data_IF_518183917658
#
_entry.id   IF_518183917658
#
_cell.length_a   1.000
_cell.length_b   1.000
_cell.length_c   1.000
_cell.angle_alpha   90.00
_cell.angle_beta   90.00
_cell.angle_gamma   90.00
#
_symmetry.space_group_name_H-M   'P 1'
#
loop_
_entity.id
_entity.type
_entity.pdbx_description
1 polymer ?
#
# COMPACT_ATOMS: atom_id res chain seq x y z
N UNK A 1 3.18 1.67 7.04
CA UNK A 1 2.94 2.80 8.56
C UNK A 1 2.19 2.60 9.45
N UNK A 2 0.66 2.08 9.34
CA UNK A 2 -0.40 2.48 9.95
C UNK A 2 0.14 1.28 11.26
N UNK A 3 0.62 0.31 11.26
CA UNK A 3 0.60 -0.49 12.37
C UNK A 3 1.82 -0.60 13.07
N UNK A 4 3.11 0.31 12.51
CA UNK A 4 3.91 1.28 13.01
C UNK A 4 3.68 2.04 13.82
N UNK A 5 2.72 2.98 13.65
CA UNK A 5 2.31 4.16 14.33
C UNK A 5 1.70 3.41 15.52
N UNK A 6 0.90 2.30 15.58
CA UNK A 6 -0.10 1.57 16.64
C UNK A 6 1.09 0.90 17.43
N UNK A 7 2.21 0.11 17.06
CA UNK A 7 2.84 -0.22 17.95
C UNK A 7 3.58 0.67 18.20
N UNK A 8 3.72 1.79 18.07
CA UNK A 8 5.00 2.73 18.64
C UNK A 8 3.89 3.39 20.35
N UNK A 9 2.62 2.90 19.78
CA UNK A 9 1.80 4.09 21.18
C UNK A 9 1.60 3.09 22.03
N UNK A 10 0.84 1.59 21.28
CA UNK A 10 0.16 0.52 22.21
C UNK A 10 1.37 -0.84 22.27
N UNK A 11 1.83 -1.28 23.64
CA UNK A 11 2.82 -2.50 23.77
C UNK A 11 2.26 -3.80 23.83
N UNK A 12 0.86 -3.95 24.01
CA UNK A 12 0.14 -5.11 23.65
C UNK A 12 0.09 -5.92 22.52
N UNK A 13 0.52 -6.77 22.00
CA UNK A 13 -0.02 -7.46 20.71
C UNK A 13 -1.09 -7.30 20.13
N UNK A 14 -2.04 -7.78 21.53
CA UNK A 14 -3.72 -8.01 20.94
C UNK A 14 -4.41 -6.80 20.94
N UNK A 15 -4.15 -5.73 21.53
CA UNK A 15 -4.64 -4.74 21.39
C UNK A 15 -4.30 -3.67 20.14
N UNK A 16 -2.88 -3.97 19.99
CA UNK A 16 -2.25 -3.43 18.18
C UNK A 16 -3.26 -3.91 17.45
N UNK A 17 -3.68 -5.47 17.75
CA UNK A 17 -4.47 -5.81 16.28
C UNK A 17 -6.24 -5.23 16.11
N UNK A 18 -6.12 -5.04 17.47
CA UNK A 18 -7.99 -4.68 17.95
C UNK A 18 -7.88 -3.45 17.70
N UNK A 19 -7.01 -2.60 17.66
CA UNK A 19 -6.70 -0.82 17.57
C UNK A 19 -6.58 -0.90 16.18
N UNK A 20 -6.02 -2.17 15.61
CA UNK A 20 -5.69 -1.50 13.99
C UNK A 20 -7.10 -2.26 13.43
N UNK A 21 -7.93 -2.60 13.37
CA UNK A 21 -8.58 -3.13 12.46
C UNK A 21 -9.96 -2.53 13.22
N UNK A 22 -10.30 -2.03 14.71
CA UNK A 22 -11.07 -0.54 14.45
C UNK A 22 -11.13 0.33 13.95
N UNK A 23 -9.61 0.96 13.40
CA UNK A 23 -9.03 1.91 12.78
C UNK A 23 -9.56 1.60 11.33
N UNK A 24 -9.34 0.14 10.77
CA UNK A 24 -9.72 0.17 9.58
C UNK A 24 -11.60 -0.10 9.37
N UNK A 25 -11.89 -0.26 10.38
CA UNK A 25 -13.47 -0.54 9.96
C UNK A 25 -13.82 0.93 10.13
N UNK A 26 -13.67 2.10 10.98
CA UNK A 26 -13.66 3.30 11.01
C UNK A 26 -13.68 4.12 10.12
N UNK A 27 -12.09 3.96 9.10
CA UNK A 27 -11.75 4.55 8.23
C UNK A 27 -12.93 4.20 6.84
N UNK A 28 -13.16 3.11 6.57
CA UNK A 28 -14.03 2.66 5.42
C UNK A 28 -15.22 3.02 5.93
N UNK A 29 -15.92 3.42 6.93
CA UNK A 29 -17.41 3.93 7.05
C UNK A 29 -17.30 5.38 7.31
N UNK A 30 -16.19 5.88 6.80
CA UNK A 30 -15.75 7.51 6.90
C UNK A 30 -15.24 7.86 5.62
N UNK A 31 -14.69 6.53 4.83
CA UNK A 31 -14.39 7.00 3.62
C UNK A 31 -14.90 7.69 2.41
N UNK A 32 -16.36 7.64 3.00
CA UNK A 32 -17.36 8.91 1.64
C UNK A 32 -17.03 10.28 2.13
N UNK A 33 -16.76 10.45 3.30
CA UNK A 33 -16.03 12.03 3.98
C UNK A 33 -14.62 12.25 3.97
N UNK A 34 -13.89 11.35 3.57
CA UNK A 34 -12.33 11.88 2.96
C UNK A 34 -12.27 12.67 2.40
N UNK A 35 -11.76 13.67 2.47
CA UNK A 35 -11.14 15.34 2.00
C UNK A 35 -10.28 14.56 0.89
N UNK A 36 -10.20 14.14 -0.55
CA UNK A 36 -9.16 13.96 -1.43
C UNK A 36 -8.12 14.57 -1.83
N UNK A 37 -8.23 15.59 -1.59
CA UNK A 37 -7.07 16.50 -1.48
C UNK A 37 -6.36 16.65 -0.50
N UNK A 38 -6.61 16.10 0.46
CA UNK A 38 -5.53 16.00 1.75
C UNK A 38 -4.77 14.55 1.52
N UNK A 39 -3.66 14.42 2.57
CA UNK A 39 -2.96 13.11 2.61
C UNK A 39 -3.61 12.12 2.82
N UNK A 40 -4.04 10.69 2.36
CA UNK A 40 -4.61 9.68 3.34
C UNK A 40 -4.30 9.56 4.63
N UNK A 41 -2.83 9.29 4.43
CA UNK A 41 -2.09 8.68 5.93
C UNK A 41 -1.91 9.28 6.88
N UNK A 42 -2.56 10.68 6.87
CA UNK A 42 -2.34 11.25 7.95
C UNK A 42 -3.49 11.41 8.74
N UNK A 43 -5.10 11.17 7.59
CA UNK A 43 -5.85 11.10 8.10
C UNK A 43 -6.80 9.89 9.17
N UNK A 44 -5.67 8.61 7.99
CA UNK A 44 -6.24 7.41 8.50
C UNK A 44 -5.28 6.84 10.30
N UNK A 45 -4.26 8.11 10.46
CA UNK A 45 -3.41 7.83 11.75
C UNK A 45 -4.18 8.99 12.89
N UNK A 46 -4.86 9.88 12.24
CA UNK A 46 -6.01 10.42 13.29
C UNK A 46 -7.23 9.54 13.79
N UNK A 47 -7.70 8.73 12.81
CA UNK A 47 -8.37 7.54 13.54
C UNK A 47 -7.65 6.98 14.19
N UNK A 48 -6.88 6.65 13.66
CA UNK A 48 -5.55 5.36 14.70
C UNK A 48 -5.75 5.73 16.15
N UNK A 49 -5.33 7.45 16.16
CA UNK A 49 -4.61 8.08 17.43
C UNK A 49 -6.11 7.94 18.62
N UNK A 50 -7.72 8.51 17.99
CA UNK A 50 -8.29 8.01 18.79
C UNK A 50 -8.84 6.29 19.10
N UNK A 51 -8.26 5.87 18.60
CA UNK A 51 -8.66 4.49 19.13
C UNK A 51 -7.68 4.17 20.13
N UNK A 52 -6.22 4.56 19.55
CA UNK A 52 -5.30 4.17 20.89
C UNK A 52 -5.42 4.72 22.07
N UNK A 53 -5.81 6.25 22.40
CA UNK A 53 -6.31 7.20 23.64
C UNK A 53 -7.90 6.15 23.80
N UNK A 54 -8.83 5.29 22.95
CA UNK A 54 -10.13 5.19 23.65
C UNK A 54 -9.53 3.70 24.65
N UNK A 55 -8.84 3.00 24.14
CA UNK A 55 -8.27 1.81 24.33
C UNK A 55 -7.47 2.25 25.83
N UNK A 56 -6.80 3.50 26.10
CA UNK A 56 -5.94 3.75 27.56
C UNK A 56 -6.94 4.29 28.56
N UNK A 57 -8.24 4.79 28.06
CA UNK A 57 -9.11 5.24 28.85
C UNK A 57 -9.74 3.90 29.47
N UNK A 58 -9.72 3.26 28.87
CA UNK A 58 -10.79 2.01 29.35
C UNK A 58 -10.06 1.46 30.04
N UNK A 59 -8.71 1.09 30.40
CA UNK A 59 -7.57 0.51 31.16
C UNK A 59 -7.29 1.32 32.60
N UNK A 60 -7.52 2.85 32.41
CA UNK A 60 -7.42 3.61 33.70
C UNK A 60 -5.96 3.63 33.69
N UNK A 61 -5.11 3.91 32.46
CA UNK A 61 -3.77 4.02 32.78
C UNK A 61 -3.62 4.73 31.60
N UNK A 62 -2.90 6.13 31.31
CA UNK A 62 -2.65 6.94 29.86
C UNK A 62 -1.19 6.88 30.40
N UNK A 63 -0.34 5.84 29.13
CA UNK A 63 1.50 6.35 29.40
C UNK A 63 1.98 7.55 29.07
N UNK A 64 2.95 7.59 29.16
CA UNK A 64 3.65 9.27 28.60
C UNK A 64 3.74 9.25 27.60
N UNK A 65 3.78 8.04 26.44
CA UNK A 65 4.15 8.35 25.28
C UNK A 65 2.77 7.99 24.49
N UNK A 66 1.31 8.57 25.63
CA UNK A 66 0.57 8.81 24.93
C UNK A 66 0.18 10.22 25.17
N UNK A 67 0.65 10.91 25.68
CA UNK A 67 0.69 12.23 25.23
C UNK A 67 0.05 12.59 24.47
N UNK A 68 -0.24 13.97 24.27
CA UNK A 68 -0.57 14.47 22.72
C UNK A 68 0.61 14.79 22.13
N UNK A 69 1.70 15.79 22.40
CA UNK A 69 3.06 16.35 22.19
C UNK A 69 3.77 14.56 21.44
N UNK A 70 3.90 13.37 22.46
CA UNK A 70 4.36 12.58 21.77
C UNK A 70 3.94 12.02 20.43
N UNK A 71 2.18 11.82 20.33
CA UNK A 71 1.45 11.56 19.44
C UNK A 71 2.03 12.48 18.37
N UNK A 72 2.00 13.97 18.25
CA UNK A 72 2.14 14.79 17.09
C UNK A 72 3.90 14.87 16.90
N UNK A 73 4.56 14.57 17.68
CA UNK A 73 5.87 14.02 17.10
C UNK A 73 6.17 13.25 16.37
N UNK A 74 5.62 11.91 17.17
CA UNK A 74 5.27 10.92 16.00
C UNK A 74 5.20 10.79 14.98
N UNK A 75 3.73 11.34 14.73
CA UNK A 75 3.18 11.98 13.82
C UNK A 75 4.11 12.42 12.32
N UNK A 76 4.38 13.41 12.87
CA UNK A 76 5.59 14.31 12.15
C UNK A 76 6.74 13.55 11.33
N UNK A 77 7.39 12.66 12.63
CA UNK A 77 8.53 11.92 12.30
C UNK A 77 7.92 10.84 11.22
N UNK A 78 6.50 9.77 11.06
CA UNK A 78 6.25 9.24 10.25
C UNK A 78 6.09 9.74 8.91
N UNK A 79 5.60 11.17 9.03
CA UNK A 79 5.58 11.92 7.87
C UNK A 79 6.51 12.30 7.27
N UNK A 80 7.18 12.62 8.01
CA UNK A 80 9.12 12.66 6.67
C UNK A 80 9.45 10.76 6.61
N UNK A 81 9.05 10.64 7.32
CA UNK A 81 9.86 8.99 7.00
C UNK A 81 8.71 8.54 5.43
N UNK A 82 7.69 8.41 5.24
CA UNK A 82 6.26 8.87 4.08
C UNK A 82 6.86 9.48 3.43
N UNK A 83 7.84 10.49 3.27
CA UNK A 83 8.57 11.18 2.58
C UNK A 83 9.67 11.04 1.69
N UNK A 84 10.67 10.02 1.40
CA UNK A 84 11.57 9.45 1.23
C UNK A 84 11.54 9.23 -0.02
N UNK A 85 12.18 10.09 -1.07
CA UNK A 85 12.41 9.19 -2.31
C UNK A 85 11.79 7.98 -3.12
N UNK A 86 10.97 7.84 -3.69
CA UNK A 86 10.34 6.58 -4.31
C UNK A 86 9.62 5.97 -3.35
N UNK A 87 9.09 6.68 -2.47
CA UNK A 87 7.96 6.30 -1.32
C UNK A 87 6.94 6.47 -1.27
N UNK A 88 6.45 8.01 -2.13
CA UNK A 88 5.21 8.63 -2.29
C UNK A 88 4.29 7.66 -3.24
N UNK A 89 2.86 7.63 -3.22
CA UNK A 89 2.22 7.06 -4.29
C UNK A 89 2.08 7.64 -5.43
N UNK A 90 2.64 9.04 -5.62
CA UNK A 90 2.66 9.62 -6.65
C UNK A 90 4.46 9.23 -7.33
N UNK A 91 4.77 9.00 -6.60
CA UNK A 91 6.27 8.94 -7.40
C UNK A 91 6.38 7.09 -7.76
N UNK A 92 5.34 6.31 -7.13
CA UNK A 92 5.22 5.19 -7.24
C UNK A 92 4.21 4.93 -8.31
N UNK A 93 3.21 5.49 -8.67
CA UNK A 93 2.33 5.72 -10.05
C UNK A 93 3.09 6.46 -11.01
N UNK A 94 3.91 7.30 -11.04
CA UNK A 94 5.36 7.71 -12.17
C UNK A 94 6.39 6.92 -12.44
N UNK A 95 6.78 6.12 -11.73
CA UNK A 95 7.71 5.20 -11.86
C UNK A 95 7.11 3.98 -12.54
N UNK A 96 5.93 3.49 -12.16
CA UNK A 96 5.19 2.36 -12.69
C UNK A 96 4.58 2.39 -14.95
N UNK A 97 4.05 3.92 -14.95
CA UNK A 97 4.07 4.58 -15.78
C UNK A 97 5.16 4.36 -16.80
N UNK A 98 5.99 4.67 -16.22
CA UNK A 98 7.35 5.09 -17.37
C UNK A 98 7.80 3.57 -17.38
N UNK A 99 7.86 2.59 -16.39
CA UNK A 99 8.09 1.26 -16.43
C UNK A 99 7.15 0.95 -17.61
N UNK A 100 5.84 0.10 -18.00
CA UNK A 100 4.65 0.59 -18.34
C UNK A 100 5.08 1.08 -19.96
N UNK A 101 5.98 1.98 -20.17
CA UNK A 101 6.11 2.64 -21.38
C UNK A 101 7.38 2.16 -22.05
N UNK A 102 7.81 1.31 -21.25
CA UNK A 102 9.08 0.56 -21.89
C UNK A 102 8.75 -0.50 -22.12
N UNK A 103 7.69 -1.03 -22.28
CA UNK A 103 6.98 -2.52 -22.48
C UNK A 103 6.80 -2.77 -24.05
N UNK A 104 6.93 -3.31 -24.62
CA UNK A 104 6.62 -3.69 -26.37
C UNK A 104 5.46 -3.95 -26.34
N UNK A 105 4.42 -3.30 -27.46
CA UNK A 105 3.23 -3.23 -27.44
C UNK A 105 2.49 -4.57 -27.31
N UNK A 106 2.79 -5.75 -28.14
CA UNK A 106 2.18 -7.28 -27.59
C UNK A 106 2.40 -7.75 -26.31
N UNK A 107 3.12 -7.08 -25.45
CA UNK A 107 3.01 -7.74 -24.63
C UNK A 107 2.15 -6.48 -23.51
N UNK A 108 2.07 -5.44 -23.87
CA UNK A 108 1.15 -4.18 -23.27
C UNK A 108 -0.34 -5.19 -23.93
N UNK A 109 -0.17 -5.37 -24.89
CA UNK A 109 -1.47 -5.91 -25.05
C UNK A 109 -2.00 -7.01 -24.03
N UNK A 110 -1.18 -7.76 -23.60
CA UNK A 110 -1.63 -9.15 -22.73
C UNK A 110 -1.51 -8.73 -21.37
N UNK A 111 -0.97 -7.67 -20.86
CA UNK A 111 -1.29 -6.95 -19.91
C UNK A 111 -2.63 -6.39 -19.81
N UNK A 112 -2.97 -5.62 -20.59
CA UNK A 112 -4.25 -4.99 -20.81
C UNK A 112 -5.46 -6.26 -20.74
N UNK A 113 -5.49 -7.10 -21.83
CA UNK A 113 -5.65 -8.24 -21.14
C UNK A 113 -6.43 -9.05 -20.31
N UNK A 114 -5.16 -9.14 -19.23
CA UNK A 114 -5.25 -9.48 -17.93
C UNK A 114 -6.00 -8.90 -17.06
N UNK A 115 -5.55 -7.42 -17.13
CA UNK A 115 -5.34 -6.80 -15.38
C UNK A 115 -6.60 -5.60 -15.67
N UNK A 116 -6.78 -5.10 -17.10
CA UNK A 116 -7.97 -4.43 -17.44
C UNK A 116 -8.95 -5.13 -17.14
N UNK A 117 -9.02 -6.50 -18.58
CA UNK A 117 -10.42 -6.78 -18.72
C UNK A 117 -10.33 -8.12 -17.93
N UNK A 118 -9.48 -8.32 -17.20
CA UNK A 118 -10.00 -9.24 -16.38
C UNK A 118 -10.07 -10.90 -16.69
N UNK A 119 -9.11 -10.97 -17.73
CA UNK A 119 -9.67 -12.41 -18.85
C UNK A 119 -8.32 -13.05 -18.41
N UNK A 120 -8.96 -14.54 -18.02
CA UNK A 120 -7.72 -15.52 -17.54
C UNK A 120 -6.86 -15.95 -18.63
N UNK A 121 -5.73 -16.77 -18.69
CA UNK A 121 -4.74 -17.12 -19.55
C UNK A 121 -5.35 -18.12 -20.62
N UNK A 122 -6.71 -18.61 -20.60
CA UNK A 122 -7.27 -19.24 -21.93
C UNK A 122 -8.32 -18.79 -22.87
N UNK A 123 -8.91 -17.67 -22.05
CA UNK A 123 -9.50 -16.44 -23.10
C UNK A 123 -8.44 -15.52 -23.78
N UNK A 124 -7.17 -14.99 -22.94
CA UNK A 124 -6.25 -14.43 -23.25
C UNK A 124 -5.40 -14.59 -24.78
N UNK A 125 -5.31 -16.09 -24.59
CA UNK A 125 -4.98 -17.18 -25.21
C UNK A 125 -5.59 -17.21 -26.93
N UNK A 126 -7.14 -17.49 -26.94
CA UNK A 126 -7.78 -17.33 -27.97
C UNK A 126 -8.31 -15.80 -28.42
N UNK A 127 -8.42 -14.91 -27.83
CA UNK A 127 -8.36 -13.28 -28.38
C UNK A 127 -7.08 -13.17 -29.27
N UNK A 128 -5.27 -13.89 -28.78
CA UNK A 128 -4.48 -13.10 -29.42
C UNK A 128 -4.09 -14.44 -30.56
N UNK A 129 -4.46 -15.46 -30.51
CA UNK A 129 -4.49 -16.49 -31.58
C UNK A 129 -2.86 -17.35 -30.70
N UNK A 130 -2.80 -16.95 -29.69
CA UNK A 130 -1.59 -17.70 -29.14
C UNK A 130 -1.73 -19.22 -28.30
N UNK A 131 -0.64 -20.00 -28.06
CA UNK A 131 -0.98 -20.78 -27.08
C UNK A 131 -0.81 -20.23 -25.75
N UNK A 132 -1.90 -21.27 -24.86
CA UNK A 132 -1.69 -20.90 -23.18
C UNK A 132 -0.43 -20.74 -22.59
N UNK A 133 0.42 -21.43 -23.05
CA UNK A 133 1.63 -21.74 -22.11
C UNK A 133 2.35 -20.49 -22.68
N UNK A 134 2.60 -20.14 -24.10
CA UNK A 134 2.98 -18.91 -24.48
C UNK A 134 2.87 -17.65 -23.70
N UNK A 135 1.16 -17.53 -23.51
CA UNK A 135 0.87 -16.51 -22.85
C UNK A 135 0.66 -16.36 -21.74
N UNK A 136 0.87 -17.21 -20.61
CA UNK A 136 2.30 -17.69 -19.50
C UNK A 136 3.17 -17.17 -19.47
N UNK A 137 3.92 -17.81 -20.12
CA UNK A 137 5.61 -17.37 -20.17
C UNK A 137 5.70 -16.00 -20.29
N UNK A 138 4.96 -15.57 -21.42
CA UNK A 138 4.87 -13.76 -21.53
C UNK A 138 4.72 -13.17 -20.26
N UNK A 139 3.92 -13.45 -19.71
CA UNK A 139 2.84 -12.47 -19.11
C UNK A 139 4.34 -12.51 -17.41
N UNK A 140 5.05 -14.12 -17.25
CA UNK A 140 5.82 -14.27 -15.98
C UNK A 140 7.31 -13.19 -16.37
N UNK A 141 7.43 -13.41 -18.04
CA UNK A 141 8.97 -12.17 -18.64
C UNK A 141 8.06 -10.97 -18.13
N UNK A 142 7.20 -10.41 -18.71
CA UNK A 142 6.81 -9.18 -18.61
C UNK A 142 6.23 -8.94 -16.89
N UNK A 143 6.14 -9.78 -15.95
CA UNK A 143 6.24 -9.19 -14.57
C UNK A 143 7.74 -8.91 -14.15
N UNK A 144 8.55 -9.97 -14.42
CA UNK A 144 9.57 -10.45 -13.89
C UNK A 144 10.33 -8.52 -14.52
N UNK A 145 10.22 -8.47 -15.53
CA UNK A 145 11.00 -6.90 -16.06
C UNK A 145 10.30 -5.68 -15.57
N UNK A 146 9.12 -5.54 -15.25
CA UNK A 146 7.88 -5.14 -14.86
C UNK A 146 9.27 -4.59 -13.13
N UNK A 147 9.24 -5.73 -12.76
CA UNK A 147 9.64 -6.20 -11.04
C UNK A 147 10.88 -5.20 -10.76
N UNK A 148 11.84 -5.69 -12.00
CA UNK A 148 13.24 -5.30 -12.29
C UNK A 148 13.16 -3.38 -12.17
N UNK A 149 12.38 -2.88 -13.10
CA UNK A 149 12.20 -1.79 -13.47
C UNK A 149 12.03 -0.86 -12.61
N UNK A 150 10.80 -1.06 -11.43
CA UNK A 150 10.53 -0.83 -10.55
C UNK A 150 11.27 -1.05 -9.40
N UNK A 151 12.23 -1.84 -9.35
CA UNK A 151 13.41 -2.09 -8.42
C UNK A 151 14.51 -1.02 -8.35
N UNK A 152 14.78 -0.75 -10.00
CA UNK A 152 15.91 -0.07 -10.13
C UNK A 152 15.55 1.36 -10.05
N UNK A 153 14.28 1.88 -9.65
CA UNK A 153 13.64 3.33 -9.82
C UNK A 153 13.63 2.84 -7.96
N UNK A 154 13.66 2.23 -7.14
CA UNK A 154 13.71 2.46 -5.77
C UNK A 154 11.92 2.25 -5.09
N UNK A 155 11.07 1.82 -6.26
CA UNK A 155 9.81 1.77 -5.73
C UNK A 155 9.08 0.56 -5.29
N UNK A 156 9.78 -0.70 -5.54
CA UNK A 156 9.52 -1.90 -5.39
C UNK A 156 10.72 -2.50 -4.58
N UNK A 157 10.72 -2.80 -3.31
CA UNK A 157 11.76 -3.71 -2.42
C UNK A 157 11.71 -4.85 -3.11
N UNK A 158 13.05 -5.79 -2.31
CA UNK A 158 13.29 -6.87 -3.25
C UNK A 158 12.87 -7.67 -3.17
N UNK A 159 11.63 -8.86 -3.90
CA UNK A 159 10.68 -9.20 -3.34
C UNK A 159 12.16 -10.68 -3.54
N UNK A 160 11.87 -11.49 -2.43
CA UNK A 160 12.31 -12.66 -2.11
C UNK A 160 11.32 -13.26 -2.32
N UNK A 161 11.37 -13.89 -3.44
CA UNK A 161 10.45 -15.06 -4.23
C UNK A 161 11.79 -15.86 -4.34
N UNK A 162 11.32 -16.68 -2.73
CA UNK A 162 11.14 -17.97 -1.86
C UNK A 162 10.12 -18.81 -2.63
#
# INVERSE_FOLDING_TARGET
>A
MLLAFIRALVKDSVAVEDVHQETLITAWKTLDRFDRSRPFAPWLRGIARNHVLAHYRKTRRLPIHCEETVIDHLDGRLAQIGRRTGDTWEEKLEALDHCLDAIPEPNRTLLDLHYREELDTERIALRTDLRRETVKKRLQRIRAGLAECLQRKGVLDQIALD
#
